data_IF_760578173631
#
_entry.id   IF_760578173631
#
_cell.length_a   1.000
_cell.length_b   1.000
_cell.length_c   1.000
_cell.angle_alpha   90.00
_cell.angle_beta   90.00
_cell.angle_gamma   90.00
#
_symmetry.space_group_name_H-M   'P 1'
#
loop_
_entity.id
_entity.type
_entity.pdbx_description
1 polymer ?
#
# COMPACT_ATOMS: atom_id res chain seq x y z
N UNK A 1 6.08 27.30 30.62
CA UNK A 1 6.43 28.46 29.19
C UNK A 1 5.65 28.71 28.01
N UNK A 2 5.28 30.05 27.92
CA UNK A 2 4.16 29.90 27.18
C UNK A 2 4.96 29.45 25.09
N UNK A 3 4.37 28.39 24.38
CA UNK A 3 5.44 27.73 23.07
C UNK A 3 4.76 29.28 22.03
N UNK A 4 6.07 29.39 21.60
CA UNK A 4 5.89 30.31 20.66
C UNK A 4 5.46 29.49 19.40
N UNK A 5 4.03 29.37 19.20
CA UNK A 5 3.25 28.17 18.19
C UNK A 5 3.52 29.04 16.89
N UNK A 6 4.06 28.24 15.60
CA UNK A 6 4.46 28.63 14.46
C UNK A 6 3.09 29.16 13.82
N UNK A 7 1.86 30.08 14.05
CA UNK A 7 1.20 30.60 13.06
C UNK A 7 0.94 30.51 11.66
N UNK A 8 1.95 30.18 10.68
CA UNK A 8 2.17 30.19 9.46
C UNK A 8 0.67 29.17 8.85
N UNK A 9 -0.12 29.57 7.54
CA UNK A 9 -0.97 28.84 7.26
C UNK A 9 -0.85 27.63 6.40
N UNK A 10 0.81 27.76 5.87
CA UNK A 10 0.90 26.82 5.05
C UNK A 10 2.40 25.88 6.13
N UNK A 11 2.21 24.67 5.66
CA UNK A 11 3.16 23.33 5.92
C UNK A 11 4.65 23.93 6.03
N UNK A 12 5.65 23.32 5.84
CA UNK A 12 7.22 23.11 5.42
C UNK A 12 7.40 22.55 4.44
N UNK A 13 7.50 22.95 3.05
CA UNK A 13 7.38 21.82 1.61
C UNK A 13 8.47 21.00 1.72
N UNK A 14 7.66 19.74 1.05
CA UNK A 14 8.43 18.54 1.28
C UNK A 14 9.17 18.75 -0.04
N UNK A 15 10.60 18.21 0.09
CA UNK A 15 11.87 18.42 -0.79
C UNK A 15 11.97 17.54 -1.80
N UNK A 16 11.52 17.31 -2.90
CA UNK A 16 11.43 16.43 -3.87
C UNK A 16 12.84 16.71 -4.86
N UNK A 17 12.67 15.81 -5.57
CA UNK A 17 13.80 15.44 -6.90
C UNK A 17 13.40 16.48 -8.10
N UNK A 18 14.05 17.43 -8.65
CA UNK A 18 13.22 17.79 -10.21
C UNK A 18 12.55 17.05 -10.96
N UNK A 19 11.35 16.83 -11.20
CA UNK A 19 10.15 16.68 -11.79
C UNK A 19 10.87 15.44 -13.02
N UNK A 20 11.60 16.47 -13.93
CA UNK A 20 12.13 15.58 -14.98
C UNK A 20 13.47 14.68 -14.66
N UNK A 21 14.28 14.92 -13.57
CA UNK A 21 15.18 14.12 -13.24
C UNK A 21 14.74 13.08 -12.88
N UNK A 22 13.53 13.04 -11.68
CA UNK A 22 13.13 11.84 -11.18
C UNK A 22 11.91 10.74 -12.00
N UNK A 23 11.89 11.48 -13.47
CA UNK A 23 10.55 10.82 -14.65
C UNK A 23 12.05 9.46 -14.78
N UNK A 24 13.14 9.96 -14.73
CA UNK A 24 13.99 8.69 -15.37
C UNK A 24 15.09 8.02 -14.64
N UNK A 25 14.26 7.81 -13.39
CA UNK A 25 15.13 7.35 -12.19
C UNK A 25 14.13 6.80 -11.24
N UNK A 26 15.40 5.62 -10.10
CA UNK A 26 14.04 5.31 -9.54
C UNK A 26 14.33 5.49 -8.16
N UNK A 27 15.26 6.22 -7.98
CA UNK A 27 15.82 6.97 -6.72
C UNK A 27 14.32 7.43 -6.03
N UNK A 28 14.19 7.91 -4.65
CA UNK A 28 13.40 8.13 -3.74
C UNK A 28 13.09 9.43 -4.31
N UNK A 29 11.68 9.80 -4.51
CA UNK A 29 11.20 11.04 -4.81
C UNK A 29 10.90 12.06 -3.94
N UNK A 30 10.57 11.86 -2.62
CA UNK A 30 10.19 13.01 -1.77
C UNK A 30 11.92 12.77 -0.78
N UNK A 31 12.72 13.60 -0.38
CA UNK A 31 13.89 13.62 0.09
C UNK A 31 13.67 13.42 1.81
N UNK A 32 12.48 13.95 2.10
CA UNK A 32 12.45 14.63 3.44
C UNK A 32 12.97 15.59 4.44
N UNK A 33 12.48 15.94 5.51
CA UNK A 33 12.75 17.05 5.96
C UNK A 33 14.43 16.76 6.23
N UNK A 34 15.11 18.38 6.79
CA UNK A 34 16.14 18.37 7.77
C UNK A 34 15.20 18.50 8.94
N UNK A 35 16.21 18.68 10.00
CA UNK A 35 16.04 18.78 11.81
C UNK A 35 15.39 19.89 11.73
N UNK A 36 16.08 21.20 10.89
CA UNK A 36 15.51 22.63 10.88
C UNK A 36 13.69 22.58 10.32
N UNK A 37 13.79 21.97 9.39
CA UNK A 37 12.27 22.05 8.74
C UNK A 37 11.19 21.08 9.85
N UNK A 38 11.73 19.80 10.04
CA UNK A 38 10.92 19.10 11.09
C UNK A 38 10.37 19.84 12.49
N UNK A 39 11.39 20.37 12.71
CA UNK A 39 11.40 21.81 13.85
C UNK A 39 10.16 22.51 13.93
N UNK A 40 10.72 23.07 13.08
CA UNK A 40 9.52 24.12 12.81
C UNK A 40 8.31 23.96 12.10
N UNK A 41 8.31 22.63 11.06
CA UNK A 41 6.89 22.23 11.63
C UNK A 41 6.19 21.71 12.65
N UNK A 42 7.10 21.07 13.45
CA UNK A 42 6.52 20.52 14.62
C UNK A 42 6.06 21.74 15.63
N UNK A 43 6.44 22.86 15.46
CA UNK A 43 5.75 24.55 15.93
C UNK A 43 4.43 24.76 15.68
N UNK A 44 3.69 24.26 14.87
CA UNK A 44 2.74 24.50 13.81
C UNK A 44 1.31 23.71 14.38
N UNK A 45 1.90 22.88 14.97
CA UNK A 45 0.90 21.74 15.94
C UNK A 45 0.64 22.70 17.58
N UNK A 46 -0.77 22.33 17.89
CA UNK A 46 -1.47 23.14 18.50
C UNK A 46 -1.71 22.23 19.77
N UNK A 47 -0.92 21.48 19.55
CA UNK A 47 -0.78 20.46 20.70
C UNK A 47 -2.82 20.20 21.25
N UNK A 48 -3.59 19.85 20.72
CA UNK A 48 -5.11 20.11 20.81
C UNK A 48 -6.06 19.22 21.90
N UNK A 49 -6.10 19.76 23.04
CA UNK A 49 -6.98 18.65 24.17
C UNK A 49 -7.38 17.68 23.75
N UNK A 50 -8.39 17.51 22.84
CA UNK A 50 -9.31 16.73 22.23
C UNK A 50 -8.41 15.64 21.01
N UNK A 51 -7.41 15.95 20.98
CA UNK A 51 -6.14 15.36 19.81
C UNK A 51 -7.05 14.57 18.34
N UNK A 52 -7.95 15.33 17.52
CA UNK A 52 -8.59 15.11 16.95
C UNK A 52 -7.90 13.96 16.10
N UNK A 53 -6.78 14.62 15.17
CA UNK A 53 -5.51 13.62 14.53
C UNK A 53 -5.59 12.38 14.87
N UNK A 54 -5.10 11.87 16.34
CA UNK A 54 -5.41 10.64 16.34
C UNK A 54 -6.51 9.25 16.18
N UNK A 55 -7.52 10.46 16.44
CA UNK A 55 -8.99 9.53 16.33
C UNK A 55 -8.94 9.46 14.43
N UNK A 56 -7.73 9.92 13.79
CA UNK A 56 -7.58 9.73 12.18
C UNK A 56 -6.87 8.56 12.16
N UNK A 57 -6.14 8.11 12.72
CA UNK A 57 -5.18 7.14 12.87
C UNK A 57 -5.94 6.25 13.18
N UNK A 58 -5.72 4.47 12.29
CA UNK A 58 -6.41 3.52 12.50
C UNK A 58 -5.50 2.97 13.48
N UNK A 59 -4.32 2.94 13.97
CA UNK A 59 -3.20 2.76 15.17
C UNK A 59 -3.17 3.33 15.81
N UNK A 60 -4.01 4.53 16.21
CA UNK A 60 -4.17 5.23 16.88
C UNK A 60 -2.63 5.60 17.95
N UNK A 61 -2.06 6.54 17.12
CA UNK A 61 -0.55 7.14 17.19
C UNK A 61 -0.77 8.16 18.37
N UNK A 62 -0.20 8.39 19.07
CA UNK A 62 -0.19 9.15 20.10
C UNK A 62 0.45 10.27 19.51
N UNK A 63 -0.25 10.93 18.36
CA UNK A 63 0.34 12.32 17.24
C UNK A 63 0.71 13.60 18.26
N UNK A 64 -0.07 14.40 18.87
CA UNK A 64 0.60 15.59 19.51
C UNK A 64 1.67 15.05 20.64
N UNK A 65 1.80 14.01 20.92
CA UNK A 65 2.79 14.25 22.64
C UNK A 65 4.17 13.62 21.10
N UNK A 66 4.26 12.89 19.92
CA UNK A 66 5.40 12.49 19.38
C UNK A 66 6.02 14.16 18.74
N UNK A 67 4.76 15.26 18.03
CA UNK A 67 5.67 16.17 17.62
C UNK A 67 5.99 16.79 18.91
N UNK A 68 5.67 17.05 20.07
CA UNK A 68 6.12 17.90 21.22
C UNK A 68 7.18 17.46 21.46
N UNK A 69 7.39 16.15 21.53
CA UNK A 69 8.84 15.56 21.47
C UNK A 69 10.27 16.27 20.25
N UNK A 70 9.29 16.08 19.54
CA UNK A 70 10.10 16.21 17.95
C UNK A 70 10.28 17.97 17.80
N UNK A 71 9.66 18.88 18.61
CA UNK A 71 9.52 20.71 19.01
C UNK A 71 10.46 20.40 19.99
N UNK A 72 10.96 19.44 20.87
CA UNK A 72 11.85 19.84 21.59
C UNK A 72 13.37 19.28 21.48
N UNK A 73 13.57 18.62 20.00
CA UNK A 73 14.83 17.74 19.76
C UNK A 73 14.77 16.73 20.02
N UNK A 74 14.04 15.78 20.66
CA UNK A 74 13.97 14.77 21.51
C UNK A 74 13.01 13.55 20.41
N UNK A 75 14.03 13.36 19.14
CA UNK A 75 13.84 12.61 17.95
C UNK A 75 13.58 11.13 18.64
N UNK A 76 14.81 10.52 19.17
CA UNK A 76 14.84 9.28 20.00
C UNK A 76 13.03 9.23 20.91
N UNK A 77 12.85 9.87 21.61
CA UNK A 77 11.78 9.99 23.03
C UNK A 77 10.48 10.01 21.81
N UNK A 78 10.46 10.59 20.32
CA UNK A 78 9.58 10.56 19.52
C UNK A 78 9.42 9.36 18.77
N UNK A 79 10.47 8.46 18.52
CA UNK A 79 10.17 7.10 17.47
C UNK A 79 9.31 6.31 18.56
N UNK A 80 10.28 6.32 20.15
CA UNK A 80 9.28 5.59 21.09
C UNK A 80 7.91 5.92 21.16
N UNK A 81 7.56 6.99 21.14
CA UNK A 81 6.16 7.32 21.12
C UNK A 81 5.31 6.60 20.10
N UNK A 82 6.05 6.75 18.66
CA UNK A 82 5.44 6.14 17.35
C UNK A 82 5.25 4.62 17.64
N UNK A 83 6.01 3.91 17.91
CA UNK A 83 6.49 2.57 17.91
C UNK A 83 5.69 2.01 18.73
N UNK A 84 5.21 2.69 20.03
CA UNK A 84 4.12 2.01 21.03
C UNK A 84 3.26 1.65 20.51
N UNK A 85 2.66 2.05 19.52
CA UNK A 85 1.22 1.92 18.75
C UNK A 85 1.33 1.44 16.92
N UNK A 86 2.59 1.86 16.23
CA UNK A 86 2.77 1.64 15.04
C UNK A 86 3.98 0.80 14.99
N UNK A 87 3.82 -0.59 14.13
CA UNK A 87 4.97 -1.77 13.85
C UNK A 87 6.15 -0.91 12.41
N UNK A 88 5.63 -0.28 11.79
CA UNK A 88 5.82 0.11 10.73
C UNK A 88 5.73 1.77 10.29
N UNK A 89 6.99 2.21 11.39
CA UNK A 89 6.70 4.02 10.69
C UNK A 89 7.47 5.15 10.00
N UNK A 90 8.21 4.22 9.34
CA UNK A 90 9.22 4.54 8.02
C UNK A 90 8.31 4.40 7.05
N UNK A 91 7.59 3.02 6.89
CA UNK A 91 6.81 2.58 5.49
C UNK A 91 5.29 3.99 6.05
N UNK A 92 4.81 3.50 7.38
CA UNK A 92 3.81 4.69 7.10
C UNK A 92 3.52 6.62 7.24
N UNK A 93 5.04 6.81 7.72
CA UNK A 93 5.18 8.08 7.13
C UNK A 93 5.34 8.41 5.23
N UNK A 94 5.27 7.65 4.61
CA UNK A 94 5.98 7.62 3.60
C UNK A 94 4.48 7.32 2.36
N UNK A 95 3.86 6.55 3.04
CA UNK A 95 2.52 5.97 2.14
C UNK A 95 1.06 6.12 2.54
N UNK A 96 1.01 6.74 4.10
CA UNK A 96 -0.19 6.31 4.38
C UNK A 96 -0.92 7.59 3.49
N UNK A 97 -2.15 7.68 3.37
CA UNK A 97 -2.66 8.97 2.66
C UNK A 97 -3.51 9.93 3.91
N UNK A 98 -2.89 10.40 4.71
CA UNK A 98 -2.57 11.18 5.73
C UNK A 98 -3.96 12.04 5.45
N UNK A 99 -3.62 13.02 4.51
CA UNK A 99 -4.79 13.98 3.95
C UNK A 99 -6.09 13.49 3.81
N UNK A 100 -6.77 12.32 3.84
CA UNK A 100 -7.68 11.27 4.35
C UNK A 100 -7.59 11.05 5.28
N UNK A 101 -6.81 11.26 6.23
CA UNK A 101 -6.98 10.62 7.59
C UNK A 101 -6.34 11.23 8.59
N UNK A 102 -5.25 11.18 9.46
CA UNK A 102 -5.08 12.10 10.58
C UNK A 102 -4.34 13.65 10.24
N UNK A 103 -4.49 14.20 8.96
CA UNK A 103 -4.47 14.88 8.78
C UNK A 103 -5.52 16.25 8.51
N UNK A 104 -6.65 15.52 7.64
CA UNK A 104 -7.91 15.60 7.49
C UNK A 104 -8.58 16.37 8.68
N UNK A 105 -7.82 15.78 10.12
CA UNK A 105 -9.04 15.90 11.26
C UNK A 105 -8.05 17.09 11.87
N UNK A 106 -6.57 17.36 11.61
CA UNK A 106 -6.01 18.43 12.15
C UNK A 106 -6.74 19.83 12.32
N UNK A 107 -6.89 20.20 13.33
CA UNK A 107 -7.41 21.48 13.17
C UNK A 107 -7.10 22.96 12.68
N UNK A 108 -5.24 22.68 12.34
CA UNK A 108 -4.84 23.69 11.25
C UNK A 108 -5.48 23.98 10.40
N UNK A 109 -5.91 22.33 9.51
CA UNK A 109 -6.31 22.44 8.12
C UNK A 109 -7.87 23.63 8.11
N UNK A 110 -8.34 24.21 9.50
CA UNK A 110 -9.61 24.76 9.08
C UNK A 110 -9.24 26.01 8.32
N UNK A 111 -7.99 26.78 8.40
CA UNK A 111 -7.58 28.17 8.45
C UNK A 111 -6.25 28.04 7.77
N UNK A 112 -5.81 26.80 7.19
CA UNK A 112 -4.97 26.70 6.10
C UNK A 112 -4.75 25.34 5.82
N UNK A 113 -2.88 24.81 5.84
CA UNK A 113 -2.80 23.82 5.60
C UNK A 113 -2.75 22.90 7.31
N UNK A 114 -3.07 21.57 6.79
CA UNK A 114 -2.63 20.86 8.55
C UNK A 114 -1.48 20.68 8.76
N UNK A 115 -0.72 20.21 9.64
CA UNK A 115 0.32 19.99 10.49
C UNK A 115 0.66 18.55 9.74
N UNK A 116 2.08 18.75 8.73
CA UNK A 116 2.64 17.49 8.03
C UNK A 116 2.94 16.81 8.52
N UNK A 117 1.35 15.71 9.25
CA UNK A 117 2.22 14.81 10.16
C UNK A 117 2.71 13.34 10.10
N UNK A 118 2.41 12.99 8.82
CA UNK A 118 3.36 12.24 7.74
C UNK A 118 4.41 12.26 7.49
N UNK A 119 4.86 13.65 7.55
CA UNK A 119 6.24 14.06 7.21
C UNK A 119 7.24 14.05 8.59
N UNK A 120 6.45 14.12 9.26
CA UNK A 120 7.13 14.02 10.92
C UNK A 120 7.60 13.41 11.08
N UNK A 121 6.35 12.02 11.03
CA UNK A 121 6.48 10.66 11.43
C UNK A 121 7.44 10.09 10.62
N UNK A 122 7.61 10.43 9.02
CA UNK A 122 9.04 9.87 8.41
C UNK A 122 10.34 10.46 8.93
N UNK A 123 10.63 11.92 8.93
CA UNK A 123 11.28 12.48 9.56
C UNK A 123 12.24 11.64 10.98
N UNK A 124 11.35 11.49 12.02
CA UNK A 124 11.51 10.77 13.48
C UNK A 124 11.79 9.60 12.41
N UNK A 125 11.45 8.55 12.30
CA UNK A 125 11.54 7.49 11.64
C UNK A 125 13.19 7.27 10.94
N UNK A 126 13.64 8.38 10.00
CA UNK A 126 14.29 8.17 8.96
C UNK A 126 15.66 8.83 10.01
N UNK A 127 15.49 9.41 10.58
CA UNK A 127 16.47 9.73 12.11
C UNK A 127 16.71 8.37 12.69
N UNK A 128 16.07 7.62 13.58
CA UNK A 128 16.55 6.80 13.93
C UNK A 128 16.79 5.89 13.57
N UNK A 129 16.53 6.02 12.35
CA UNK A 129 17.25 4.17 11.30
C UNK A 129 18.71 4.94 10.96
N UNK A 130 18.89 6.47 11.07
CA UNK A 130 20.48 7.01 10.82
C UNK A 130 21.11 6.79 12.21
N UNK A 131 20.54 6.90 13.19
CA UNK A 131 21.59 7.82 14.70
C UNK A 131 21.09 6.90 16.05
N UNK A 132 19.69 6.32 15.60
CA UNK A 132 19.34 5.14 17.01
C UNK A 132 19.82 4.38 17.18
N UNK A 133 20.08 3.73 18.68
CA UNK A 133 21.05 2.54 18.97
C UNK A 133 20.69 1.58 18.72
N UNK A 134 19.69 1.14 18.16
CA UNK A 134 19.08 0.03 17.20
C UNK A 134 18.90 -1.33 18.20
N UNK A 135 19.13 -0.56 19.94
CA UNK A 135 18.79 -1.57 20.56
C UNK A 135 16.84 -2.22 20.67
N UNK A 136 16.93 -3.04 20.03
CA UNK A 136 15.67 -3.94 20.02
C UNK A 136 16.03 -5.18 21.20
N UNK A 137 15.16 -4.87 22.43
CA UNK A 137 15.48 -6.60 22.94
C UNK A 137 13.64 -7.19 23.01
N UNK A 138 14.30 -8.89 23.19
CA UNK A 138 13.06 -9.59 22.60
C UNK A 138 12.51 -9.59 24.40
N UNK A 139 11.23 -9.89 24.63
CA UNK A 139 10.86 -10.33 25.86
C UNK A 139 11.27 -11.26 26.32
N UNK A 140 10.28 -11.90 27.75
CA UNK A 140 10.71 -12.97 28.04
C UNK A 140 9.13 -13.84 27.60
N UNK A 141 9.91 -15.20 26.64
CA UNK A 141 8.58 -15.95 26.43
C UNK A 141 7.65 -16.22 27.51
N UNK A 142 6.39 -16.21 26.66
CA UNK A 142 5.20 -16.17 27.66
C UNK A 142 4.76 -17.74 27.48
N UNK A 143 5.64 -18.86 27.00
CA UNK A 143 5.12 -19.90 26.23
C UNK A 143 4.19 -20.38 25.43
N UNK A 144 3.69 -19.27 24.34
CA UNK A 144 2.49 -19.54 23.71
C UNK A 144 2.88 -19.46 22.39
N UNK A 145 2.25 -20.36 21.05
CA UNK A 145 2.95 -19.93 19.95
C UNK A 145 1.67 -19.84 18.97
N UNK A 146 2.06 -18.87 17.98
CA UNK A 146 0.84 -18.03 17.25
C UNK A 146 2.05 -17.96 15.60
N UNK A 147 0.88 -18.49 14.63
CA UNK A 147 1.71 -18.39 13.03
C UNK A 147 0.59 -17.16 12.81
N UNK A 148 1.13 -16.95 11.32
CA UNK A 148 0.89 -15.42 10.68
C UNK A 148 1.02 -15.93 9.50
N UNK A 149 -0.11 -15.82 8.82
CA UNK A 149 -0.42 -16.49 6.82
C UNK A 149 0.20 -14.57 6.62
N UNK A 150 0.94 -15.13 6.17
CA UNK A 150 1.68 -13.48 4.93
C UNK A 150 2.20 -12.71 5.89
N UNK A 151 2.99 -11.62 5.51
CA UNK A 151 4.29 -10.86 5.46
C UNK A 151 3.50 -9.33 4.96
N UNK A 152 2.55 -9.07 4.72
CA UNK A 152 2.23 -7.88 4.62
C UNK A 152 1.52 -6.99 5.88
N UNK A 153 1.34 -5.84 5.49
CA UNK A 153 1.45 -4.43 6.87
C UNK A 153 0.69 -5.60 7.98
N UNK A 154 -0.56 -5.96 7.78
CA UNK A 154 -1.55 -6.84 8.62
C UNK A 154 -0.49 -7.59 9.50
N UNK A 155 -0.18 -8.49 8.57
CA UNK A 155 0.56 -9.66 9.42
C UNK A 155 1.63 -9.23 9.77
N UNK A 156 2.48 -7.74 9.38
CA UNK A 156 3.87 -7.54 10.37
C UNK A 156 3.39 -7.12 11.56
N UNK A 157 1.94 -6.46 11.66
CA UNK A 157 1.77 -5.83 12.62
C UNK A 157 1.23 -7.02 13.71
N UNK A 158 0.38 -7.70 13.51
CA UNK A 158 0.02 -8.60 14.61
C UNK A 158 1.53 -9.46 14.83
N UNK A 159 2.25 -9.71 14.03
CA UNK A 159 3.59 -10.63 14.59
C UNK A 159 4.07 -9.51 15.56
N UNK A 160 4.51 -8.36 15.49
CA UNK A 160 5.10 -7.11 16.33
C UNK A 160 4.26 -7.20 17.50
N UNK A 161 3.01 -7.14 17.19
CA UNK A 161 2.68 -6.58 18.72
C UNK A 161 2.36 -7.82 19.54
N UNK A 162 1.92 -8.97 19.19
CA UNK A 162 2.27 -10.54 20.38
C UNK A 162 3.96 -10.39 20.08
N UNK A 163 4.64 -10.14 19.21
CA UNK A 163 6.32 -10.44 19.73
C UNK A 163 6.27 -9.89 20.81
N UNK A 164 6.09 -8.55 21.27
CA UNK A 164 6.20 -7.53 22.40
C UNK A 164 5.74 -8.04 23.68
N UNK A 165 5.09 -8.52 23.29
CA UNK A 165 4.28 -9.87 24.49
C UNK A 165 5.07 -11.29 24.80
N UNK A 166 5.61 -11.69 23.88
CA UNK A 166 6.22 -12.85 24.46
C UNK A 166 6.07 -13.74 23.72
N UNK A 167 5.03 -13.90 22.57
CA UNK A 167 4.81 -14.99 22.46
C UNK A 167 5.73 -15.44 20.79
N UNK A 168 5.73 -16.94 20.91
CA UNK A 168 6.40 -17.13 20.17
C UNK A 168 5.70 -16.83 18.34
N UNK A 169 6.13 -16.51 17.85
CA UNK A 169 5.32 -16.16 16.84
C UNK A 169 6.42 -16.10 15.34
N UNK A 170 5.65 -17.01 14.42
CA UNK A 170 6.22 -17.54 12.80
C UNK A 170 5.38 -16.97 11.70
N UNK A 171 6.19 -16.11 10.85
CA UNK A 171 5.01 -15.78 9.70
C UNK A 171 5.31 -16.53 8.87
N UNK A 172 4.80 -16.95 7.89
CA UNK A 172 4.77 -17.54 6.74
C UNK A 172 4.52 -17.01 5.80
N UNK A 173 4.90 -16.67 4.62
CA UNK A 173 5.54 -15.51 3.45
C UNK A 173 5.59 -16.63 2.07
N UNK A 174 4.28 -16.48 1.13
CA UNK A 174 4.47 -16.94 -0.23
C UNK A 174 5.57 -17.08 -0.89
N UNK A 175 5.73 -15.46 -1.01
CA UNK A 175 6.89 -14.90 -1.97
C UNK A 175 8.21 -14.85 -1.01
N UNK A 176 9.42 -15.18 -1.91
CA UNK A 176 10.92 -15.12 -1.61
C UNK A 176 11.45 -13.87 -0.75
N UNK A 177 10.53 -12.90 -0.36
CA UNK A 177 10.66 -11.46 0.37
C UNK A 177 9.79 -11.41 1.01
N UNK A 178 9.84 -10.80 2.71
CA UNK A 178 8.92 -10.32 3.67
C UNK A 178 8.96 -9.12 2.87
N UNK A 179 7.33 -8.49 3.50
CA UNK A 179 6.51 -7.49 3.18
C UNK A 179 5.57 -6.84 2.61
N UNK A 180 5.10 -8.30 1.62
CA UNK A 180 4.06 -8.48 1.13
C UNK A 180 3.91 -6.96 -0.07
N UNK A 181 2.58 -6.19 -0.01
CA UNK A 181 2.36 -5.32 -1.06
C UNK A 181 3.65 -3.55 -0.98
N UNK A 182 3.90 -4.04 0.55
CA UNK A 182 5.23 -2.89 0.31
C UNK A 182 6.52 -3.11 -0.56
N UNK A 183 6.48 -4.60 -0.72
CA UNK A 183 7.76 -5.04 -1.73
C UNK A 183 7.47 -5.38 -3.40
N UNK A 184 6.29 -5.97 -3.52
CA UNK A 184 5.74 -6.51 -4.97
C UNK A 184 5.17 -5.05 -5.27
N UNK A 185 4.33 -4.62 -4.47
CA UNK A 185 3.33 -3.56 -5.29
C UNK A 185 3.92 -1.91 -5.62
N UNK A 186 4.19 -1.52 -4.00
CA UNK A 186 4.71 0.30 -3.93
C UNK A 186 5.89 0.01 -4.46
N UNK A 187 6.45 1.37 -5.75
CA UNK A 187 7.76 1.09 -6.40
C UNK A 187 8.94 1.72 -5.58
N UNK A 188 9.86 1.57 -5.59
CA UNK A 188 11.27 1.84 -5.36
C UNK A 188 11.22 3.55 -5.04
N UNK A 189 10.87 4.26 -5.99
CA UNK A 189 10.88 5.67 -6.14
C UNK A 189 9.79 6.47 -4.98
N UNK A 190 9.28 5.50 -4.66
CA UNK A 190 7.63 6.06 -3.35
C UNK A 190 8.16 5.36 -1.65
N UNK A 191 8.46 3.94 -1.75
CA UNK A 191 8.91 3.20 -0.76
C UNK A 191 10.35 2.30 -0.85
N UNK A 192 11.75 3.00 -0.77
CA UNK A 192 12.75 2.13 -1.55
C UNK A 192 12.67 0.79 -0.14
N UNK A 193 13.27 -0.30 -1.35
CA UNK A 193 12.75 -2.08 -0.32
C UNK A 193 13.96 -2.04 1.04
N UNK A 194 15.06 -1.21 0.64
CA UNK A 194 15.91 -0.76 1.84
C UNK A 194 15.09 -0.88 3.60
N UNK A 195 14.10 0.17 3.49
CA UNK A 195 13.13 0.69 4.25
C UNK A 195 12.69 -0.23 4.66
N UNK A 196 11.93 -1.28 3.87
CA UNK A 196 10.99 -2.21 4.23
C UNK A 196 11.69 -3.24 5.00
N UNK A 197 13.40 -3.49 4.41
CA UNK A 197 13.76 -5.21 5.40
C UNK A 197 14.17 -3.85 6.44
N UNK A 198 14.23 -2.88 6.79
CA UNK A 198 14.64 -2.36 7.94
C UNK A 198 13.56 -3.31 9.21
N UNK A 199 12.35 -2.74 9.02
CA UNK A 199 11.29 -2.59 9.72
C UNK A 199 11.09 -3.86 10.07
N UNK A 200 11.49 -5.03 8.54
CA UNK A 200 11.53 -6.41 8.58
C UNK A 200 12.17 -7.36 9.59
N UNK A 201 13.54 -6.24 9.63
CA UNK A 201 14.51 -6.68 10.45
C UNK A 201 14.39 -6.77 11.82
N UNK A 202 13.37 -5.46 12.29
CA UNK A 202 13.61 -4.87 13.88
C UNK A 202 12.72 -5.96 14.29
N UNK A 203 11.77 -6.54 13.90
CA UNK A 203 10.58 -7.27 13.56
C UNK A 203 11.37 -8.88 14.10
N UNK A 204 12.44 -8.98 13.29
CA UNK A 204 13.48 -10.30 13.89
C UNK A 204 14.13 -10.29 14.86
N UNK A 205 14.48 -9.47 15.16
CA UNK A 205 15.25 -9.04 16.26
C UNK A 205 14.44 -8.95 17.34
N UNK A 206 12.98 -8.35 17.53
CA UNK A 206 11.91 -8.99 18.18
C UNK A 206 11.45 -10.36 19.02
N UNK A 207 12.16 -11.22 17.77
CA UNK A 207 12.16 -12.75 18.42
C UNK A 207 11.00 -13.46 16.90
N UNK A 208 10.61 -12.97 15.89
CA UNK A 208 9.29 -13.00 15.14
C UNK A 208 10.05 -14.06 14.34
N UNK A 209 9.88 -15.01 13.77
CA UNK A 209 10.40 -15.92 12.81
C UNK A 209 9.56 -15.77 11.71
N UNK A 210 10.44 -15.62 10.46
CA UNK A 210 10.11 -15.21 9.13
C UNK A 210 10.50 -16.58 8.07
N UNK A 211 9.31 -17.16 7.78
CA UNK A 211 9.74 -18.36 6.94
C UNK A 211 9.07 -17.85 5.45
N UNK A 212 10.12 -17.77 4.42
CA UNK A 212 9.42 -17.40 3.26
C UNK A 212 9.68 -18.47 1.95
N UNK A 213 9.09 -18.57 0.95
CA UNK A 213 8.64 -19.80 -0.21
C UNK A 213 7.86 -20.49 0.62
N UNK A 214 6.61 -20.27 1.64
CA UNK A 214 5.90 -21.40 1.86
C UNK A 214 4.44 -20.87 1.56
N UNK A 215 4.05 -21.43 1.16
CA UNK A 215 2.59 -21.00 0.58
C UNK A 215 1.76 -21.74 0.98
N UNK A 216 0.73 -21.39 2.18
CA UNK A 216 -0.21 -21.75 3.01
C UNK A 216 -1.49 -22.36 2.02
N UNK A 217 -2.03 -23.52 2.09
CA UNK A 217 -2.73 -23.74 1.52
C UNK A 217 -2.34 -24.84 -0.06
N UNK A 218 -1.02 -24.89 0.21
CA UNK A 218 -0.47 -25.96 -0.88
C UNK A 218 0.82 -26.69 0.09
N UNK A 219 1.72 -25.82 0.74
CA UNK A 219 3.05 -26.38 1.22
C UNK A 219 2.51 -27.00 2.49
N UNK A 220 1.59 -26.53 3.70
CA UNK A 220 1.55 -26.48 4.58
C UNK A 220 -0.12 -26.01 4.76
N UNK A 221 -0.91 -26.86 5.65
CA UNK A 221 -2.16 -26.34 5.64
C UNK A 221 -3.10 -25.50 6.89
N UNK A 222 -3.98 -24.97 7.30
CA UNK A 222 -4.14 -24.34 8.68
C UNK A 222 -4.28 -25.65 9.32
N UNK A 223 -5.05 -26.57 9.32
CA UNK A 223 -4.91 -27.59 9.94
C UNK A 223 -3.53 -28.50 10.23
N UNK A 224 -2.35 -28.52 9.66
CA UNK A 224 -1.18 -28.40 9.75
C UNK A 224 -0.40 -27.32 11.01
N UNK A 225 -0.58 -26.33 10.66
CA UNK A 225 -0.24 -25.66 11.96
C UNK A 225 -0.48 -26.09 13.24
N UNK A 226 -1.99 -26.10 13.22
CA UNK A 226 -2.42 -26.87 14.97
C UNK A 226 -1.74 -27.97 14.76
N UNK A 227 -1.72 -28.94 14.09
CA UNK A 227 -0.82 -30.24 14.33
C UNK A 227 -0.12 -29.76 15.00
N UNK A 228 1.39 -28.50 14.65
CA UNK A 228 2.51 -28.27 14.39
C UNK A 228 2.44 -27.97 16.08
N UNK A 229 1.76 -27.39 16.67
CA UNK A 229 1.71 -26.72 17.85
C UNK A 229 1.34 -25.35 17.85
N UNK A 230 1.09 -24.52 16.85
CA UNK A 230 0.34 -23.44 17.11
C UNK A 230 -0.75 -23.51 17.45
N UNK A 231 -1.07 -22.54 19.10
CA UNK A 231 -2.09 -22.35 19.18
C UNK A 231 -3.54 -21.07 18.82
N UNK A 232 -3.41 -20.39 18.05
CA UNK A 232 -3.81 -19.34 16.73
C UNK A 232 -3.23 -19.29 15.56
N UNK A 233 -4.15 -18.73 15.11
CA UNK A 233 -3.59 -18.48 13.55
C UNK A 233 -3.91 -17.03 13.15
N UNK A 234 -3.10 -16.31 12.65
CA UNK A 234 -3.52 -15.45 11.90
C UNK A 234 -3.64 -15.36 10.31
N UNK A 235 -4.43 -14.95 9.46
CA UNK A 235 -4.63 -14.93 8.17
C UNK A 235 -4.68 -13.38 7.42
N UNK A 236 -3.53 -12.87 7.32
CA UNK A 236 -3.22 -11.82 6.57
C UNK A 236 -2.82 -11.61 5.28
N UNK A 237 -3.17 -12.96 4.16
CA UNK A 237 -2.60 -12.96 2.77
C UNK A 237 -3.02 -11.75 1.65
N UNK A 238 -3.67 -11.16 2.39
CA UNK A 238 -3.90 -9.85 1.57
C UNK A 238 -4.83 -9.98 0.29
N UNK A 239 -4.95 -9.33 -0.64
CA UNK A 239 -5.56 -9.28 -2.14
C UNK A 239 -4.92 -8.75 -3.23
N UNK A 240 -4.36 -10.33 -3.76
CA UNK A 240 -3.50 -10.02 -5.08
C UNK A 240 -3.89 -10.33 -6.18
N UNK A 241 -4.81 -10.96 -6.33
CA UNK A 241 -5.78 -11.34 -7.21
C UNK A 241 -5.87 -9.97 -8.47
N UNK A 242 -6.03 -10.17 -9.43
CA UNK A 242 -6.00 -9.20 -10.20
C UNK A 242 -7.49 -9.03 -11.08
N UNK A 243 -7.86 -7.54 -10.91
CA UNK A 243 -9.58 -8.00 -11.78
C UNK A 243 -9.44 -7.55 -12.94
N UNK A 244 -9.92 -8.17 -14.42
CA UNK A 244 -10.01 -7.47 -15.31
C UNK A 244 -11.54 -6.86 -15.88
N UNK A 245 -11.74 -6.15 -16.71
CA UNK A 245 -12.99 -6.04 -17.03
C UNK A 245 -13.95 -6.53 -18.12
N UNK A 246 -13.26 -7.80 -18.20
CA UNK A 246 -13.87 -9.05 -19.01
C UNK A 246 -14.48 -8.37 -20.96
N UNK A 247 -13.65 -7.56 -21.31
CA UNK A 247 -13.68 -6.67 -22.78
C UNK A 247 -12.67 -7.56 -23.25
N UNK A 248 -12.92 -7.75 -25.17
CA UNK A 248 -12.82 -8.12 -25.81
C UNK A 248 -11.11 -7.34 -26.03
N UNK A 249 -10.13 -8.92 -26.52
CA UNK A 249 -8.80 -8.49 -26.30
C UNK A 249 -7.30 -8.43 -25.02
N UNK A 250 -8.48 -8.73 -23.73
CA UNK A 250 -7.42 -8.70 -22.15
C UNK A 250 -6.07 -9.56 -22.75
N UNK A 251 -6.79 -10.86 -23.84
CA UNK A 251 -5.95 -11.72 -23.41
C UNK A 251 -4.54 -11.44 -24.68
N UNK A 252 -4.15 -10.05 -25.17
CA UNK A 252 -3.58 -10.16 -25.97
C UNK A 252 -1.99 -9.35 -25.49
N UNK A 253 -0.76 -10.01 -26.16
CA UNK A 253 0.64 -9.45 -25.86
C UNK A 253 0.25 -8.06 -25.56
N UNK A 254 0.76 -8.02 -24.34
CA UNK A 254 1.27 -6.28 -23.97
C UNK A 254 -0.10 -6.06 -23.00
N UNK A 255 -0.73 -6.26 -22.63
CA UNK A 255 -1.73 -6.38 -21.60
C UNK A 255 -1.47 -7.37 -20.62
N UNK A 256 -1.36 -5.94 -19.61
CA UNK A 256 -0.44 -6.68 -18.04
C UNK A 256 -1.63 -6.39 -17.45
N UNK A 257 -1.78 -7.02 -15.96
CA UNK A 257 -2.48 -6.69 -14.34
C UNK A 257 -1.32 -5.66 -14.23
N UNK A 258 -1.73 -4.48 -13.20
CA UNK A 258 -1.04 -3.56 -12.93
C UNK A 258 -0.62 -4.40 -11.52
N UNK A 259 -1.01 -5.67 -11.11
CA UNK A 259 0.10 -6.52 -9.78
C UNK A 259 1.11 -6.82 -10.66
N UNK A 260 0.84 -7.75 -11.75
CA UNK A 260 1.82 -8.25 -12.20
C UNK A 260 2.73 -7.74 -13.04
N UNK A 261 2.81 -6.28 -13.43
CA UNK A 261 3.30 -5.21 -13.60
C UNK A 261 4.58 -4.68 -12.94
N UNK A 262 3.60 -4.36 -11.87
CA UNK A 262 4.38 -3.77 -10.49
C UNK A 262 5.49 -4.89 -9.99
N UNK A 263 5.00 -6.07 -9.77
CA UNK A 263 5.91 -7.29 -9.27
C UNK A 263 7.16 -7.40 -10.13
N UNK A 264 6.78 -7.45 -11.09
CA UNK A 264 8.42 -7.59 -12.40
C UNK A 264 9.38 -6.48 -12.37
N UNK A 265 8.69 -5.08 -12.12
CA UNK A 265 9.38 -3.97 -11.36
C UNK A 265 10.11 -3.82 -9.88
N UNK A 266 9.25 -4.36 -9.24
CA UNK A 266 9.86 -3.99 -7.72
C UNK A 266 10.16 -5.09 -7.32
N UNK A 267 9.65 -6.24 -6.93
CA UNK A 267 10.14 -7.42 -6.42
C UNK A 267 11.00 -8.09 -7.12
N UNK A 268 11.26 -8.26 -8.69
CA UNK A 268 11.77 -8.62 -9.25
C UNK A 268 13.25 -8.10 -9.77
N UNK A 269 12.98 -6.65 -9.86
CA UNK A 269 14.15 -5.43 -10.03
C UNK A 269 14.19 -5.54 -11.51
N UNK A 270 12.66 -5.41 -12.43
CA UNK A 270 13.25 -5.86 -14.01
C UNK A 270 13.55 -4.11 -14.19
N UNK A 271 13.76 -3.50 -13.60
CA UNK A 271 13.87 -1.84 -14.19
C UNK A 271 16.13 -2.26 -13.75
N UNK A 272 16.43 -2.93 -13.06
CA UNK A 272 18.15 -2.73 -13.20
C UNK A 272 18.21 -3.70 -14.66
N UNK A 273 19.67 -2.92 -15.28
CA UNK A 273 20.18 -3.67 -16.64
C UNK A 273 20.37 -5.20 -16.45
N UNK A 274 21.14 -5.46 -15.06
CA UNK A 274 21.43 -7.00 -15.03
C UNK A 274 20.18 -8.02 -13.99
N UNK A 275 18.77 -7.33 -14.39
CA UNK A 275 17.77 -8.18 -13.99
C UNK A 275 17.46 -9.11 -15.32
N UNK A 276 17.52 -10.45 -14.79
CA UNK A 276 17.03 -12.02 -15.84
C UNK A 276 15.11 -11.18 -15.81
N UNK A 277 14.10 -10.87 -15.29
CA UNK A 277 13.17 -11.10 -15.29
C UNK A 277 12.51 -9.78 -16.32
N UNK A 278 12.02 -10.35 -17.65
CA UNK A 278 11.50 -9.95 -18.62
C UNK A 278 10.38 -8.70 -17.93
N UNK A 279 10.51 -7.68 -18.64
CA UNK A 279 9.11 -6.48 -18.81
C UNK A 279 9.60 -5.92 -20.34
N UNK A 280 7.93 -5.89 -20.37
CA UNK A 280 7.86 -5.08 -21.86
C UNK A 280 7.81 -3.75 -21.98
N UNK A 281 8.82 -3.08 -22.32
CA UNK A 281 8.87 -1.45 -22.27
C UNK A 281 8.02 -1.12 -23.89
N UNK A 282 6.44 -0.56 -23.10
CA UNK A 282 6.18 0.01 -24.15
C UNK A 282 6.33 1.22 -24.41
N UNK A 283 6.28 2.06 -25.75
CA UNK A 283 6.40 3.13 -26.52
C UNK A 283 5.13 4.47 -25.67
N UNK A 284 3.73 3.72 -26.27
CA UNK A 284 2.93 4.17 -25.66
C UNK A 284 2.06 3.21 -24.70
N UNK A 285 1.77 3.98 -22.98
CA UNK A 285 1.22 3.41 -22.81
C UNK A 285 -0.22 3.77 -22.18
N UNK A 286 -0.81 2.64 -22.03
CA UNK A 286 -2.34 2.99 -21.40
C UNK A 286 -2.49 2.41 -20.03
N UNK A 287 -2.59 3.12 -18.91
CA UNK A 287 -2.99 2.65 -17.74
C UNK A 287 -4.53 3.01 -16.84
N UNK A 288 -5.22 1.79 -17.20
CA UNK A 288 -7.05 1.55 -17.07
C UNK A 288 -6.85 1.88 -15.38
N UNK A 289 -7.53 2.77 -14.73
CA UNK A 289 -7.37 3.25 -13.20
C UNK A 289 -7.23 4.57 -12.79
N UNK A 290 -7.91 4.67 -11.55
CA UNK A 290 -7.64 6.39 -10.89
C UNK A 290 -6.63 6.21 -9.36
N UNK A 291 -6.38 4.50 -8.64
CA UNK A 291 -6.23 4.72 -7.94
C UNK A 291 -4.44 4.58 -7.61
N UNK A 292 -3.95 4.84 -6.60
CA UNK A 292 -2.47 4.85 -6.13
C UNK A 292 -1.78 3.49 -7.05
N UNK A 293 -2.62 2.46 -7.11
CA UNK A 293 -1.68 1.36 -8.02
C UNK A 293 -1.97 1.84 -9.42
N UNK A 294 -2.35 2.75 -10.29
CA UNK A 294 -2.18 3.17 -11.46
C UNK A 294 -1.37 4.41 -11.44
N UNK A 295 -1.07 4.98 -10.59
CA UNK A 295 -0.05 6.41 -10.41
C UNK A 295 0.80 5.80 -10.20
N UNK A 296 1.46 4.34 -9.44
CA UNK A 296 2.34 3.30 -9.31
C UNK A 296 2.48 3.28 -10.79
N UNK A 297 2.11 2.04 -11.43
CA UNK A 297 1.71 1.83 -12.52
C UNK A 297 2.30 2.82 -14.04
N UNK A 298 1.16 3.74 -14.15
CA UNK A 298 1.99 4.73 -14.74
C UNK A 298 3.37 5.59 -14.51
N UNK A 299 3.80 5.97 -13.55
CA UNK A 299 5.17 6.43 -13.51
C UNK A 299 6.41 5.63 -13.35
N UNK A 300 6.29 4.29 -13.39
CA UNK A 300 7.01 2.90 -13.63
C UNK A 300 7.48 2.94 -15.01
N UNK A 301 6.10 3.05 -15.73
CA UNK A 301 6.29 2.54 -16.99
C UNK A 301 6.88 3.94 -17.70
N UNK A 302 6.61 4.89 -17.13
CA UNK A 302 7.19 6.25 -17.96
C UNK A 302 8.81 6.21 -17.31
N UNK A 303 9.60 5.65 -16.32
CA UNK A 303 11.07 5.22 -15.92
C UNK A 303 11.57 3.66 -16.64
N UNK A 304 10.49 3.22 -17.02
CA UNK A 304 11.30 1.95 -17.67
C UNK A 304 10.74 2.79 -19.18
N UNK A 305 11.08 3.44 -19.56
CA UNK A 305 11.29 4.41 -21.05
C UNK A 305 10.06 4.33 -22.15
N UNK A 306 9.20 4.63 -21.43
CA UNK A 306 8.00 4.93 -22.41
C UNK A 306 7.74 6.09 -22.96
N UNK A 307 7.79 6.21 -24.06
CA UNK A 307 7.51 7.74 -24.75
C UNK A 307 6.45 8.58 -23.92
N UNK A 308 5.07 7.98 -24.54
CA UNK A 308 4.07 8.14 -23.32
C UNK A 308 2.96 7.64 -22.81
N UNK A 309 2.51 8.12 -21.61
CA UNK A 309 2.02 7.27 -20.90
C UNK A 309 0.33 8.10 -20.37
N UNK A 310 0.06 7.13 -20.23
CA UNK A 310 -1.61 7.62 -20.31
C UNK A 310 -2.72 6.82 -19.16
N UNK A 311 -3.20 7.80 -18.44
CA UNK A 311 -4.39 7.22 -17.45
C UNK A 311 -5.58 7.51 -17.88
N UNK A 312 -6.08 6.54 -18.10
CA UNK A 312 -7.52 5.96 -18.78
C UNK A 312 -8.34 5.99 -17.59
N UNK A 313 -8.80 7.37 -17.22
CA UNK A 313 -9.90 6.53 -15.88
C UNK A 313 -11.66 6.94 -16.22
N UNK A 314 -12.63 6.44 -16.23
CA UNK A 314 -13.69 6.52 -16.21
C UNK A 314 -14.71 7.79 -15.34
N UNK A 315 -13.90 8.65 -14.88
CA UNK A 315 -14.62 9.82 -14.03
C UNK A 315 -13.71 10.81 -14.30
N UNK A 316 -13.83 12.19 -12.80
CA UNK A 316 -13.11 13.36 -13.31
C UNK A 316 -12.00 13.09 -12.13
N UNK A 317 -10.86 14.41 -12.29
CA UNK A 317 -9.58 14.19 -11.73
C UNK A 317 -10.42 14.61 -9.86
N UNK A 318 -10.96 15.05 -9.85
CA UNK A 318 -12.06 15.13 -8.60
C UNK A 318 -12.54 14.08 -7.67
N UNK A 319 -12.67 13.06 -8.62
CA UNK A 319 -13.11 11.51 -8.15
C UNK A 319 -12.08 10.67 -8.52
N UNK A 320 -10.71 10.91 -8.43
CA UNK A 320 -9.68 9.95 -8.46
C UNK A 320 -9.34 9.78 -7.04
N UNK A 321 -9.22 9.10 -6.57
CA UNK A 321 -9.19 8.05 -5.32
C UNK A 321 -7.51 7.91 -5.20
N UNK A 322 -6.89 7.99 -5.74
CA UNK A 322 -5.48 8.48 -5.74
C UNK A 322 -4.72 9.77 -4.47
N UNK A 323 -3.59 9.40 -3.71
CA UNK A 323 -3.18 10.79 -3.11
C UNK A 323 -3.18 12.09 -4.24
N UNK A 324 -3.38 12.65 -3.89
CA UNK A 324 -2.98 14.12 -4.52
C UNK A 324 -1.64 14.17 -4.73
N UNK A 325 -1.01 13.91 -3.57
CA UNK A 325 0.60 14.04 -4.02
C UNK A 325 0.95 13.43 -4.91
N UNK A 326 0.94 12.13 -5.32
CA UNK A 326 0.73 10.90 -6.38
C UNK A 326 0.05 11.40 -7.76
N UNK A 327 -0.76 12.20 -7.87
CA UNK A 327 -1.65 12.69 -8.79
C UNK A 327 -0.36 13.54 -9.11
N UNK A 328 -0.66 14.82 -8.81
CA UNK A 328 0.49 15.96 -8.86
C UNK A 328 2.13 15.50 -9.45
N UNK A 329 2.52 14.68 -8.36
CA UNK A 329 3.63 14.12 -8.91
C UNK A 329 3.86 13.41 -10.45
N UNK A 330 2.54 12.90 -10.46
CA UNK A 330 2.31 12.18 -12.14
C UNK A 330 2.16 13.50 -13.16
N UNK A 331 1.43 14.63 -12.80
CA UNK A 331 1.34 15.14 -14.20
C UNK A 331 2.74 16.41 -14.17
N UNK A 332 3.18 16.17 -13.18
CA UNK A 332 4.39 16.87 -12.81
C UNK A 332 5.72 16.22 -14.15
N UNK A 333 5.77 14.83 -13.87
CA UNK A 333 6.24 13.78 -14.66
C UNK A 333 5.76 13.98 -16.17
N UNK A 334 5.07 14.73 -16.31
CA UNK A 334 4.34 14.61 -17.98
C UNK A 334 3.17 13.56 -18.06
N UNK A 335 3.01 12.53 -17.32
CA UNK A 335 1.26 11.84 -17.38
C UNK A 335 0.30 12.38 -17.84
N UNK A 336 -0.24 11.69 -18.78
CA UNK A 336 -1.39 12.61 -19.60
C UNK A 336 -2.91 11.93 -19.16
N UNK A 337 -3.50 12.67 -18.34
CA UNK A 337 -4.57 11.99 -18.16
C UNK A 337 -5.89 12.28 -18.69
N UNK A 338 -6.50 10.63 -19.34
CA UNK A 338 -7.77 10.24 -20.59
C UNK A 338 -9.04 10.64 -19.28
N UNK A 339 -9.41 11.15 -18.70
CA UNK A 339 -10.77 11.50 -17.78
C UNK A 339 -12.46 11.14 -18.84
N UNK A 340 -12.86 11.13 -17.75
CA UNK A 340 -14.06 10.63 -18.35
C UNK A 340 -14.32 9.72 -19.74
N UNK A 341 -13.51 9.06 -19.54
CA UNK A 341 -13.41 7.74 -20.84
C UNK A 341 -13.23 6.11 -20.26
N UNK A 342 -14.08 5.07 -20.46
CA UNK A 342 -13.80 3.92 -20.45
C UNK A 342 -13.24 2.88 -21.47
N UNK A 343 -12.34 1.75 -21.30
CA UNK A 343 -12.43 1.31 -22.26
C UNK A 343 -13.25 0.27 -22.74
N UNK A 344 -13.44 -0.40 -23.62
CA UNK A 344 -14.59 -1.24 -23.99
C UNK A 344 -14.17 -2.39 -25.05
N UNK A 345 -12.85 -1.59 -25.49
CA UNK A 345 -12.16 -3.21 -26.66
C UNK A 345 -10.70 -2.70 -26.16
N UNK A 346 -9.67 -3.92 -26.76
CA UNK A 346 -8.50 -3.45 -26.81
C UNK A 346 -8.03 -4.41 -28.06
N UNK A 347 -7.59 -3.25 -28.74
CA UNK A 347 -7.46 -3.76 -30.38
C UNK A 347 -5.91 -4.12 -30.50
N UNK A 348 -6.04 -5.46 -31.47
CA UNK A 348 -5.12 -6.44 -31.47
C UNK A 348 -4.18 -6.10 -33.13
N UNK A 349 -2.85 -6.19 -33.45
CA UNK A 349 -2.33 -6.56 -34.70
C UNK A 349 -2.62 -7.72 -34.99
N UNK A 350 -2.78 -7.70 -36.09
CA UNK A 350 -3.23 -9.05 -37.01
C UNK A 350 -2.80 -8.36 -38.70
N UNK A 351 -1.72 -9.27 -38.96
CA UNK A 351 -1.50 -8.70 -40.52
C UNK A 351 -2.08 -10.50 -41.32
N UNK A 352 -3.18 -10.11 -42.29
CA UNK A 352 -3.92 -10.99 -43.13
C UNK A 352 -2.75 -11.92 -43.82
N UNK A 353 -2.00 -10.70 -44.65
CA UNK A 353 -1.12 -11.44 -45.59
C UNK A 353 -0.10 -12.08 -45.36
N UNK A 354 0.52 -12.14 -43.72
CA UNK A 354 1.74 -12.93 -43.36
C UNK A 354 1.08 -13.68 -41.95
N UNK A 355 0.42 -14.42 -41.92
CA UNK A 355 -0.02 -15.17 -40.39
C UNK A 355 1.37 -15.26 -39.15
N UNK A 356 2.27 -15.12 -39.95
CA UNK A 356 3.69 -15.61 -39.02
C UNK A 356 4.26 -14.46 -38.63
N UNK A 357 3.76 -13.23 -38.80
CA UNK A 357 4.24 -12.14 -38.66
C UNK A 357 3.91 -12.03 -37.32
N UNK A 358 5.30 -11.79 -36.47
CA UNK A 358 5.71 -11.79 -35.15
C UNK A 358 5.18 -11.09 -34.32
N UNK A 359 4.59 -9.45 -34.89
CA UNK A 359 3.30 -8.78 -34.31
C UNK A 359 1.61 -9.42 -33.90
N UNK A 360 1.79 -9.99 -34.74
CA UNK A 360 0.36 -11.13 -34.74
C UNK A 360 -0.15 -11.15 -33.29
N UNK A 361 -0.99 -10.44 -32.91
CA UNK A 361 -1.89 -10.57 -31.37
C UNK A 361 -1.05 -9.33 -30.20
N UNK A 362 -0.24 -8.94 -30.83
CA UNK A 362 0.15 -7.48 -30.12
C UNK A 362 -0.74 -6.16 -29.49
N UNK A 363 -0.65 -5.77 -28.91
CA UNK A 363 -2.01 -5.19 -28.46
C UNK A 363 -0.93 -3.64 -29.74
N UNK A 364 -1.91 -2.54 -30.35
CA UNK A 364 -2.02 -2.07 -31.22
C UNK A 364 -2.83 -0.65 -30.64
N UNK A 365 -3.60 -0.82 -30.17
CA UNK A 365 -4.87 0.21 -29.51
C UNK A 365 -5.36 0.32 -28.52
N UNK A 366 -6.38 0.93 -27.92
CA UNK A 366 -7.53 0.56 -26.73
C UNK A 366 -8.43 1.87 -27.50
N UNK A 367 -10.04 0.81 -27.53
CA UNK A 367 -11.14 1.94 -27.82
C UNK A 367 -11.90 1.80 -26.42
N UNK A 368 -11.91 3.09 -26.69
CA UNK A 368 -12.51 3.84 -25.11
C UNK A 368 -13.93 4.72 -25.63
N UNK A 369 -15.24 4.35 -24.48
CA UNK A 369 -16.05 5.15 -24.90
C UNK A 369 -16.28 6.54 -23.98
N UNK A 370 -16.81 7.48 -24.14
CA UNK A 370 -16.60 8.94 -23.47
C UNK A 370 -17.80 8.17 -22.64
N UNK A 371 -18.06 8.91 -21.01
CA UNK A 371 -18.33 8.94 -20.33
C UNK A 371 -19.17 10.21 -19.74
N UNK A 372 -19.98 10.31 -19.31
CA UNK A 372 -20.69 11.63 -18.31
C UNK A 372 -20.59 11.15 -17.03
N UNK A 373 -20.78 11.95 -15.43
CA UNK A 373 -20.86 12.18 -14.66
C UNK A 373 -22.59 12.29 -13.86
N UNK A 374 -23.72 11.20 -13.81
CA UNK A 374 -24.46 11.23 -13.17
C UNK A 374 -24.49 11.95 -11.77
N UNK A 375 -25.55 11.41 -11.54
CA UNK A 375 -26.11 11.93 -9.69
C UNK A 375 -25.30 11.02 -8.51
N UNK A 376 -24.97 12.18 -7.72
CA UNK A 376 -24.06 11.51 -6.69
C UNK A 376 -24.91 10.61 -5.91
N UNK A 377 -23.86 9.31 -5.53
CA UNK A 377 -24.76 8.41 -4.79
C UNK A 377 -24.64 8.79 -3.42
N UNK A 378 -25.21 8.05 -2.36
CA UNK A 378 -24.97 8.07 -1.01
C UNK A 378 -23.66 8.44 -0.05
N UNK A 379 -22.32 8.45 -0.98
CA UNK A 379 -21.09 8.35 -0.20
C UNK A 379 -21.22 10.05 -0.83
N UNK A 380 -21.42 10.81 -2.10
CA UNK A 380 -21.26 11.79 -2.51
C UNK A 380 -20.25 11.45 -4.38
N UNK A 381 -20.45 10.07 -4.19
CA UNK A 381 -20.01 9.88 -5.38
C UNK A 381 -20.37 9.66 -6.75
N UNK A 382 -20.45 10.50 -7.55
CA UNK A 382 -21.26 10.25 -9.05
C UNK A 382 -20.59 8.94 -10.22
N UNK A 383 -21.78 8.34 -10.13
CA UNK A 383 -21.95 6.84 -10.98
C UNK A 383 -21.40 7.60 -12.50
N UNK A 384 -20.32 6.89 -13.47
CA UNK A 384 -20.32 7.39 -14.79
C UNK A 384 -21.03 6.16 -15.46
N UNK A 385 -21.47 7.59 -16.34
CA UNK A 385 -22.33 6.58 -17.44
C UNK A 385 -21.58 6.76 -18.97
N UNK A 386 -22.27 6.33 -19.88
CA UNK A 386 -21.64 5.48 -21.20
C UNK A 386 -22.87 6.28 -22.19
N UNK A 387 -21.71 7.65 -23.09
CA UNK A 387 -22.20 8.26 -23.89
C UNK A 387 -22.23 7.41 -25.27
N UNK A 388 -23.07 7.14 -25.73
CA UNK A 388 -23.87 5.98 -26.74
C UNK A 388 -22.95 6.57 -27.69
N UNK A 389 -22.50 6.00 -28.38
CA UNK A 389 -21.60 6.28 -29.87
C UNK A 389 -20.60 7.30 -29.65
N UNK A 390 -20.08 7.55 -28.86
CA UNK A 390 -18.97 8.10 -28.74
C UNK A 390 -17.76 7.36 -28.40
N UNK A 391 -17.31 6.54 -28.74
CA UNK A 391 -16.42 5.07 -29.22
C UNK A 391 -15.40 6.03 -30.19
N UNK A 392 -13.68 5.89 -29.29
CA UNK A 392 -12.70 6.40 -30.19
C UNK A 392 -11.75 5.58 -29.88
N UNK A 393 -10.82 5.67 -30.78
CA UNK A 393 -9.54 4.58 -30.54
C UNK A 393 -8.13 5.66 -30.08
N UNK A 394 -7.46 5.24 -29.37
CA UNK A 394 -6.19 5.54 -29.22
C UNK A 394 -5.34 4.44 -29.10
N UNK A 395 -3.77 4.95 -30.24
CA UNK A 395 -2.80 4.35 -29.98
C UNK A 395 -1.80 3.98 -29.17
N UNK A 396 -2.12 2.76 -28.56
CA UNK A 396 -1.00 2.12 -27.85
C UNK A 396 -0.40 1.06 -28.03
N UNK A 397 0.49 0.77 -27.25
CA UNK A 397 1.27 -0.75 -27.65
C UNK A 397 1.56 -1.96 -26.24
N UNK A 398 1.10 -1.29 -25.20
CA UNK A 398 0.82 -1.45 -23.62
C UNK A 398 -0.47 -0.91 -23.08
N UNK A 399 -0.86 -1.81 -22.44
CA UNK A 399 -2.29 -1.84 -21.60
C UNK A 399 -2.03 -2.72 -20.26
N UNK A 400 -2.03 -1.84 -18.88
CA UNK A 400 -2.00 -2.02 -17.83
C UNK A 400 -3.28 -1.54 -16.92
N UNK A 401 -4.20 -3.21 -16.36
CA UNK A 401 -5.14 -2.84 -16.16
C UNK A 401 -4.88 -2.61 -14.21
N UNK A 402 -5.40 -1.52 -13.87
CA UNK A 402 -5.22 -1.31 -12.66
C UNK A 402 -6.84 -0.70 -11.58
N UNK A 403 -7.35 -1.84 -12.04
CA UNK A 403 -8.64 -1.66 -11.69
C UNK A 403 -9.04 -2.45 -10.15
N UNK A 404 -8.15 -2.52 -9.81
CA UNK A 404 -8.24 -2.94 -8.28
C UNK A 404 -8.05 -4.89 -8.49
N UNK A 405 -8.15 -5.30 -7.00
CA UNK A 405 -7.89 -7.07 -7.22
C UNK A 405 -8.59 -7.67 -5.78
N UNK A 406 -8.67 -8.58 -5.68
CA UNK A 406 -9.59 -9.17 -4.83
C UNK A 406 -8.62 -10.15 -4.25
N UNK A 407 -9.48 -10.80 -2.98
CA UNK A 407 -8.50 -12.10 -2.30
C UNK A 407 -8.47 -13.18 -2.84
N UNK A 408 -7.17 -13.94 -3.25
CA UNK A 408 -6.68 -14.94 -3.46
C UNK A 408 -7.60 -16.25 -2.67
N UNK A 409 -8.37 -17.52 -3.82
CA UNK A 409 -9.64 -18.04 -2.97
C UNK A 409 -8.92 -19.65 -2.08
N UNK A 410 -7.51 -19.30 -2.56
CA UNK A 410 -6.63 -20.78 -2.44
C UNK A 410 -6.83 -21.02 -0.37
N UNK A 411 -6.68 -19.87 0.40
CA UNK A 411 -7.11 -20.28 1.72
C UNK A 411 -8.39 -20.67 1.81
N UNK A 412 -9.39 -20.29 1.50
CA UNK A 412 -10.70 -20.35 1.49
C UNK A 412 -10.88 -22.22 1.23
N UNK A 413 -10.56 -22.16 -0.19
CA UNK A 413 -10.48 -23.71 -0.83
C UNK A 413 -9.85 -24.64 0.10
N UNK A 414 -8.76 -24.44 0.87
CA UNK A 414 -8.24 -25.58 1.60
C UNK A 414 -8.05 -25.43 3.30
N UNK A 415 -9.24 -25.02 3.24
CA UNK A 415 -9.73 -24.34 5.18
C UNK A 415 -10.84 -24.53 5.12
N UNK A 416 -11.16 -26.01 5.52
CA UNK A 416 -12.93 -26.30 5.66
C UNK A 416 -13.48 -25.29 6.99
N UNK A 417 -14.62 -24.89 6.49
CA UNK A 417 -15.66 -24.41 7.69
C UNK A 417 -15.18 -22.37 7.68
N UNK A 418 -14.17 -22.41 6.87
CA UNK A 418 -13.92 -21.13 7.13
C UNK A 418 -14.86 -19.91 6.13
N UNK A 419 -15.56 -18.98 6.58
CA UNK A 419 -16.50 -18.31 5.61
C UNK A 419 -15.73 -17.12 4.98
N UNK A 420 -16.72 -17.02 3.78
CA UNK A 420 -16.29 -16.02 3.12
C UNK A 420 -17.41 -15.12 2.79
N UNK A 421 -16.99 -13.78 2.10
CA UNK A 421 -18.51 -12.91 1.77
C UNK A 421 -18.20 -13.34 0.23
N UNK A 422 -19.50 -12.80 -0.87
CA UNK A 422 -19.53 -12.75 -1.88
C UNK A 422 -18.31 -12.03 -3.14
N UNK A 423 -17.89 -11.13 -2.56
CA UNK A 423 -16.30 -10.78 -3.40
C UNK A 423 -14.99 -11.57 -3.04
N UNK A 424 -15.27 -12.61 -2.32
CA UNK A 424 -13.89 -13.74 -1.84
C UNK A 424 -13.37 -12.99 -0.12
N UNK A 425 -13.89 -12.09 0.12
CA UNK A 425 -13.24 -11.60 1.83
C UNK A 425 -13.79 -12.87 2.78
N UNK A 426 -12.67 -12.77 3.93
CA UNK A 426 -12.82 -13.84 4.68
C UNK A 426 -14.00 -13.03 5.65
N UNK A 427 -15.08 -13.67 6.44
CA UNK A 427 -16.11 -12.84 6.88
C UNK A 427 -15.22 -13.08 8.64
N UNK A 428 -15.52 -12.36 9.26
CA UNK A 428 -14.73 -12.00 10.75
C UNK A 428 -15.56 -10.99 11.28
N UNK A 429 -15.47 -11.23 12.81
CA UNK A 429 -16.32 -10.31 14.11
C UNK A 429 -15.48 -9.11 14.19
N UNK A 430 -15.94 -8.59 14.97
CA UNK A 430 -14.99 -7.38 15.30
C UNK A 430 -13.81 -7.12 15.80
N UNK A 431 -13.55 -8.50 16.22
CA UNK A 431 -12.11 -8.62 16.88
C UNK A 431 -11.67 -9.51 15.74
N UNK A 432 -11.72 -9.19 14.14
CA UNK A 432 -11.21 -10.20 13.62
C UNK A 432 -11.18 -11.87 13.30
N UNK A 433 -11.94 -12.48 14.01
CA UNK A 433 -12.08 -13.65 14.74
C UNK A 433 -12.81 -14.49 13.52
N UNK A 434 -12.71 -15.66 13.16
CA UNK A 434 -13.46 -16.36 11.81
C UNK A 434 -14.42 -17.01 12.15
N UNK A 435 -14.70 -17.41 11.46
CA UNK A 435 -15.78 -18.48 11.64
C UNK A 435 -15.49 -20.27 11.84
N UNK A 436 -13.82 -20.05 12.05
CA UNK A 436 -13.07 -21.51 13.08
C UNK A 436 -12.14 -20.74 14.16
N UNK A 437 -12.18 -21.40 14.97
CA UNK A 437 -11.89 -21.59 16.50
C UNK A 437 -10.75 -21.29 15.96
N UNK A 438 -9.98 -20.09 17.32
CA UNK A 438 -8.47 -19.79 17.09
C UNK A 438 -7.79 -19.18 15.83
N UNK A 439 -8.26 -19.22 14.64
CA UNK A 439 -8.39 -18.61 13.15
C UNK A 439 -8.66 -17.25 13.10
N UNK A 440 -7.93 -16.23 13.14
CA UNK A 440 -8.42 -14.53 13.20
C UNK A 440 -7.58 -14.27 11.84
N UNK A 441 -8.63 -13.13 11.46
CA UNK A 441 -8.22 -12.78 9.89
C UNK A 441 -8.04 -10.79 9.78
N UNK A 442 -7.36 -10.55 8.87
CA UNK A 442 -7.39 -8.94 9.26
C UNK A 442 -6.68 -8.61 7.43
N UNK A 443 -6.95 -6.92 7.15
CA UNK A 443 -6.43 -6.49 6.13
C UNK A 443 -7.27 -6.44 4.68
N UNK A 444 -6.59 -7.03 3.84
CA UNK A 444 -7.32 -7.15 2.31
C UNK A 444 -7.90 -8.51 1.97
N UNK A 445 -7.26 -9.37 3.44
CA UNK A 445 -7.92 -10.69 3.27
C UNK A 445 -9.55 -10.57 3.40
N UNK A 446 -9.67 -9.45 3.95
CA UNK A 446 -11.00 -9.39 5.09
C UNK A 446 -11.83 -8.57 3.96
N UNK A 447 -11.31 -7.31 3.87
CA UNK A 447 -11.54 -6.10 3.63
C UNK A 447 -11.59 -5.80 1.83
N UNK A 448 -10.71 -6.76 1.26
CA UNK A 448 -10.48 -6.10 -0.08
C UNK A 448 -9.17 -4.95 -0.19
N UNK A 449 -9.01 -4.19 -1.00
CA UNK A 449 -7.83 -4.10 -1.42
C UNK A 449 -7.77 -2.46 -0.71
N UNK A 450 -7.48 -2.16 0.46
CA UNK A 450 -7.46 -0.66 1.17
C UNK A 450 -6.15 -0.08 1.28
N UNK A 451 -6.03 0.76 2.41
CA UNK A 451 -4.45 1.37 2.78
C UNK A 451 -3.49 0.22 3.97
N UNK A 452 -2.70 0.75 3.83
CA UNK A 452 -1.52 -0.02 4.48
C UNK A 452 -1.57 0.51 6.19
N UNK A 453 -2.14 1.24 6.75
CA UNK A 453 -1.95 1.82 8.15
C UNK A 453 -3.88 1.06 8.12
N UNK A 454 -4.21 0.72 7.40
CA UNK A 454 -6.16 -0.02 7.81
C UNK A 454 -5.73 -1.36 7.96
N UNK A 455 -4.80 -1.97 7.09
CA UNK A 455 -4.70 -3.13 7.23
C UNK A 455 -3.50 -3.54 8.51
N UNK A 456 -2.20 -2.65 8.93
CA UNK A 456 -2.08 -2.75 10.90
C UNK A 456 -2.83 -2.46 11.33
N UNK A 457 -3.76 -1.58 11.54
CA UNK A 457 -4.66 -1.65 12.60
C UNK A 457 -5.85 -2.88 12.52
N UNK A 458 -5.96 -3.55 11.59
CA UNK A 458 -6.89 -4.86 11.31
C UNK A 458 -5.61 -5.92 12.12
N UNK A 459 -4.43 -6.05 11.98
CA UNK A 459 -3.50 -6.56 12.31
C UNK A 459 -3.47 -6.59 14.06
N UNK A 460 -3.66 -5.17 14.47
CA UNK A 460 -3.34 -4.70 15.82
C UNK A 460 -5.01 -5.41 16.73
N UNK A 461 -5.75 -5.41 15.75
CA UNK A 461 -6.56 -5.27 16.84
C UNK A 461 -6.91 -7.02 17.27
N UNK A 462 -6.46 -7.87 15.95
CA UNK A 462 -6.32 -9.60 15.82
C UNK A 462 -5.58 -9.64 16.61
N UNK A 463 -4.17 -9.02 17.07
CA UNK A 463 -3.20 -9.37 17.85
C UNK A 463 -3.75 -9.12 19.59
N UNK A 464 -4.71 -8.78 19.63
CA UNK A 464 -5.16 -8.15 21.24
C UNK A 464 -6.19 -9.39 21.89
N UNK A 465 -6.92 -9.40 20.38
CA UNK A 465 -7.70 -10.66 20.91
C UNK A 465 -7.42 -11.85 20.78
N UNK A 466 -5.94 -12.33 20.10
CA UNK A 466 -5.85 -13.46 20.43
C UNK A 466 -4.78 -13.34 21.50
N UNK A 467 -4.09 -12.35 22.08
CA UNK A 467 -3.50 -12.30 22.97
C UNK A 467 -4.47 -12.71 24.28
N UNK A 468 -5.84 -11.86 23.95
CA UNK A 468 -6.92 -12.22 25.45
C UNK A 468 -7.93 -13.83 25.45
N UNK A 469 -7.33 -14.06 24.10
CA UNK A 469 -7.75 -15.57 24.04
C UNK A 469 -6.83 -16.21 25.03
N UNK A 470 -5.97 -16.41 24.57
CA UNK A 470 -4.23 -17.27 24.59
C UNK A 470 -4.23 -16.78 26.47
N UNK A 471 -4.58 -15.60 26.70
CA UNK A 471 -4.53 -15.39 28.58
C UNK A 471 -5.06 -15.91 29.28
N UNK A 472 -6.78 -16.54 28.51
CA UNK A 472 -7.37 -17.53 28.73
C UNK A 472 -7.24 -18.94 29.60
N UNK A 473 -6.25 -19.63 28.50
CA UNK A 473 -5.74 -20.93 28.86
C UNK A 473 -4.74 -21.28 29.56
#
# INVERSE_FOLDING_TARGET
MAYNINMSPKRNPMPTQDAHERAHNFNEVALGYSEEAAINEAFRCLNCKNMPCVSGCPVKIHIPEFIAAVRGGDFEGAYKIITDTSSLPAVCGRVCPQETQCESKCVRGLKGESVGIGRLERFVADWHNTFGDGNVSAPKPNGHRVAIIGSGPSGLTCAGDLAKKGYAVTVYEALHTAGGVLVYGIPEFRLPKAIVAKEVETLRRLGVDIETNVVIGKTLTVDELFAMGYEAVFIGSGAGLPNFMGIPGEALCGVYSANEFLTRSNLMRAYLDDSDTPIMKGGRVAVVGGGNVAMDAARTALRLGADKVYIVYRRSMNELPARREEVEHAEEEGIEFRLLCNPVEILGFSNPENPRDPKNGFVRGIRCIKMELGEPDAKGRRRPVEIAGSEFDMEVDTVIMAIGTSPNPLIKSTTAGLEVNARGGIVVNEDGLTSRDAVYAGGDAVTGAATVISAMGAGKTAAKAIDEYLAGK
#
